data_IF_120154196496
#
_entry.id   IF_120154196496
#
_cell.length_a   1.000
_cell.length_b   1.000
_cell.length_c   1.000
_cell.angle_alpha   90.00
_cell.angle_beta   90.00
_cell.angle_gamma   90.00
#
_symmetry.space_group_name_H-M   'P 1'
#
loop_
_entity.id
_entity.type
_entity.pdbx_description
1 polymer ?
#
# COMPACT_ATOMS: atom_id res chain seq x y z
N UNK A 1 -39.81 15.73 -33.15
CA UNK A 1 -38.91 16.52 -32.17
C UNK A 1 -38.22 15.79 -31.52
N UNK A 2 -36.45 16.65 -31.79
CA UNK A 2 -35.50 16.07 -31.59
C UNK A 2 -35.37 16.00 -30.30
N UNK A 3 -34.66 15.30 -29.14
CA UNK A 3 -34.05 15.86 -28.28
C UNK A 3 -33.30 14.68 -27.43
N UNK A 4 -32.26 14.00 -27.73
CA UNK A 4 -30.99 13.76 -27.24
C UNK A 4 -30.45 14.38 -25.89
N UNK A 5 -31.00 13.70 -24.66
CA UNK A 5 -29.80 14.38 -23.85
C UNK A 5 -29.61 13.38 -22.77
N UNK A 6 -28.26 12.67 -23.21
CA UNK A 6 -27.68 11.90 -22.48
C UNK A 6 -27.02 13.07 -21.28
N UNK A 7 -26.71 12.52 -20.26
CA UNK A 7 -26.29 13.21 -19.07
C UNK A 7 -25.52 11.58 -18.63
N UNK A 8 -24.66 11.31 -18.62
CA UNK A 8 -23.47 10.41 -18.05
C UNK A 8 -23.59 10.82 -16.26
N UNK A 9 -24.41 9.84 -15.92
CA UNK A 9 -24.15 9.83 -14.18
C UNK A 9 -23.11 9.10 -13.86
N UNK A 10 -22.05 9.14 -14.23
CA UNK A 10 -21.08 8.16 -13.66
C UNK A 10 -20.28 9.37 -12.20
N UNK A 11 -21.66 8.96 -10.96
CA UNK A 11 -21.30 9.37 -9.85
C UNK A 11 -19.98 8.40 -9.60
N UNK A 12 -18.77 8.95 -9.44
CA UNK A 12 -17.63 7.96 -9.17
C UNK A 12 -18.28 7.20 -7.85
N UNK A 13 -19.04 6.17 -7.78
CA UNK A 13 -19.10 5.01 -6.67
C UNK A 13 -18.18 5.33 -6.19
N UNK A 14 -17.73 5.27 -4.63
CA UNK A 14 -16.29 4.98 -4.27
C UNK A 14 -16.57 3.30 -4.12
N UNK A 15 -15.56 2.61 -5.15
CA UNK A 15 -15.56 1.29 -5.37
C UNK A 15 -14.42 0.39 -4.39
N UNK A 16 -14.26 1.31 -2.93
CA UNK A 16 -13.54 0.56 -2.23
C UNK A 16 -14.44 -0.52 -1.25
N UNK A 17 -14.02 -1.83 -1.51
CA UNK A 17 -14.72 -2.85 -0.81
C UNK A 17 -14.78 -1.90 0.47
N UNK A 18 -16.16 -2.38 1.35
CA UNK A 18 -15.83 -1.94 2.52
C UNK A 18 -15.59 -2.03 3.91
N UNK A 19 -14.64 -3.35 3.62
CA UNK A 19 -13.80 -3.62 4.26
C UNK A 19 -12.44 -3.27 4.31
N UNK A 20 -12.17 -2.30 3.70
CA UNK A 20 -11.04 -1.89 3.21
C UNK A 20 -10.78 -0.11 3.90
N UNK A 21 -12.27 0.62 3.66
CA UNK A 21 -12.88 1.35 4.02
C UNK A 21 -11.30 2.34 5.18
N UNK A 22 -11.10 1.27 5.86
CA UNK A 22 -10.19 1.56 7.26
C UNK A 22 -8.41 1.33 6.67
N UNK A 23 -8.72 1.18 5.61
CA UNK A 23 -7.06 0.90 5.21
C UNK A 23 -6.45 2.33 4.56
N UNK A 24 -5.24 2.38 5.83
CA UNK A 24 -4.59 3.37 5.33
C UNK A 24 -3.14 3.15 5.15
N UNK A 25 -2.55 3.59 3.84
CA UNK A 25 -1.29 3.37 3.37
C UNK A 25 -0.02 4.06 4.56
N UNK A 26 0.96 3.54 4.01
CA UNK A 26 2.44 4.20 4.96
C UNK A 26 2.25 5.83 4.57
N UNK A 27 2.73 6.21 5.54
CA UNK A 27 3.79 7.81 4.75
C UNK A 27 4.76 7.84 4.14
N UNK A 28 4.77 7.80 2.86
CA UNK A 28 5.89 7.76 2.14
C UNK A 28 7.13 8.58 3.04
N UNK A 29 8.04 7.81 3.01
CA UNK A 29 9.81 8.93 3.68
C UNK A 29 10.66 8.15 2.66
N UNK A 30 10.53 8.65 1.77
CA UNK A 30 12.12 8.05 1.11
C UNK A 30 12.98 8.91 0.93
N UNK A 31 13.86 8.52 1.16
CA UNK A 31 15.15 8.91 1.28
C UNK A 31 15.31 9.28 2.96
N UNK A 32 14.48 9.30 3.42
CA UNK A 32 14.90 9.96 4.94
C UNK A 32 15.29 8.69 5.76
N UNK A 33 16.06 9.52 6.96
CA UNK A 33 16.94 8.36 7.98
C UNK A 33 15.83 7.75 9.00
N UNK A 34 16.57 7.17 9.43
CA UNK A 34 15.57 6.30 10.75
C UNK A 34 15.37 7.09 11.76
N UNK A 35 16.18 8.43 12.08
CA UNK A 35 15.72 9.84 12.55
C UNK A 35 14.53 10.21 12.82
N UNK A 36 14.79 10.55 11.24
CA UNK A 36 13.66 11.73 10.55
C UNK A 36 12.47 10.63 10.40
N UNK A 37 12.11 9.92 10.31
CA UNK A 37 10.89 8.92 10.35
C UNK A 37 10.27 8.90 11.33
N UNK A 38 11.26 7.92 12.54
CA UNK A 38 10.73 8.25 13.98
C UNK A 38 10.06 9.79 14.31
N UNK A 39 10.48 10.61 14.48
CA UNK A 39 10.14 12.11 14.16
C UNK A 39 8.74 12.67 13.56
N UNK A 40 8.16 12.09 12.54
CA UNK A 40 7.66 12.90 11.32
C UNK A 40 6.96 11.52 11.01
N UNK A 41 6.69 10.65 11.35
CA UNK A 41 5.37 9.37 11.12
C UNK A 41 4.26 9.48 11.79
N UNK A 42 2.93 9.57 12.45
CA UNK A 42 2.26 10.05 12.91
C UNK A 42 1.55 8.25 13.74
N UNK A 43 2.75 7.42 13.55
CA UNK A 43 2.71 6.14 14.20
C UNK A 43 3.19 5.89 15.44
N UNK A 44 3.10 5.12 16.42
CA UNK A 44 3.28 4.75 17.36
C UNK A 44 4.58 3.88 17.48
N UNK A 45 6.09 3.78 17.58
CA UNK A 45 7.61 2.71 17.09
C UNK A 45 6.81 2.30 18.05
N UNK A 46 7.58 0.68 17.36
CA UNK A 46 6.92 -0.45 17.90
C UNK A 46 7.91 -1.76 17.86
N UNK A 47 9.16 -1.15 17.28
CA UNK A 47 10.60 -1.99 17.13
C UNK A 47 11.34 -1.41 15.95
N UNK A 48 12.37 -2.30 15.82
CA UNK A 48 13.54 -1.81 14.71
C UNK A 48 14.33 -3.36 14.43
N UNK A 49 14.42 -3.43 13.59
CA UNK A 49 15.66 -4.50 12.97
C UNK A 49 16.46 -4.00 12.21
N UNK A 50 17.81 -4.90 12.18
CA UNK A 50 18.93 -4.39 11.10
C UNK A 50 18.60 -3.25 10.02
N UNK A 51 17.61 -3.75 9.34
CA UNK A 51 16.49 -3.02 7.93
C UNK A 51 16.02 -2.30 8.13
N UNK A 52 15.20 -2.28 8.92
CA UNK A 52 13.56 -1.55 9.21
C UNK A 52 13.02 -1.30 10.37
N UNK A 53 12.49 -0.22 10.30
CA UNK A 53 11.30 0.27 11.42
C UNK A 53 10.00 -0.14 11.56
N UNK A 54 9.85 -0.52 12.84
CA UNK A 54 8.43 -1.02 12.85
C UNK A 54 7.37 -0.52 13.77
N UNK A 55 6.22 0.18 13.41
CA UNK A 55 5.15 1.21 13.77
C UNK A 55 4.04 0.01 14.00
N UNK A 56 3.20 0.85 14.86
CA UNK A 56 1.50 -0.21 15.20
C UNK A 56 0.90 0.67 13.76
N UNK A 57 0.25 -0.51 13.70
CA UNK A 57 -0.54 0.11 12.51
C UNK A 57 -2.29 0.34 12.96
N UNK A 58 -2.62 0.74 12.25
CA UNK A 58 -4.19 1.55 12.58
C UNK A 58 -4.97 0.51 11.81
N UNK A 59 -6.54 0.30 12.41
CA UNK A 59 -7.83 -0.04 11.64
C UNK A 59 -7.77 -1.48 11.13
N UNK A 60 -7.24 -2.12 9.44
CA UNK A 60 -6.58 -3.28 9.52
C UNK A 60 -5.93 -3.73 9.32
N UNK A 61 -5.05 -2.33 9.66
CA UNK A 61 -3.01 -2.57 9.32
C UNK A 61 -2.77 -2.92 10.93
N UNK A 62 -1.78 -3.67 10.47
CA UNK A 62 -1.15 -4.65 11.84
C UNK A 62 -0.22 -3.86 12.30
N UNK A 63 0.58 -3.17 10.81
CA UNK A 63 1.82 -2.97 11.71
C UNK A 63 2.35 -2.47 10.06
N UNK A 64 3.02 -1.30 10.56
CA UNK A 64 3.81 -0.06 8.90
C UNK A 64 5.17 -0.68 9.32
N UNK A 65 5.89 -1.15 8.26
CA UNK A 65 7.22 -1.07 7.98
C UNK A 65 7.99 -0.09 6.90
N UNK A 66 9.24 0.64 7.76
CA UNK A 66 10.17 1.04 6.55
C UNK A 66 11.38 0.54 6.18
N UNK A 67 11.60 0.42 5.20
CA UNK A 67 12.86 -0.35 4.85
C UNK A 67 14.08 0.63 4.50
N UNK A 68 15.20 0.44 5.33
CA UNK A 68 16.17 1.14 4.31
C UNK A 68 17.15 0.75 3.81
N UNK A 69 18.19 1.43 3.16
CA UNK A 69 19.27 1.49 2.31
C UNK A 69 19.81 2.48 2.94
N UNK A 70 21.93 1.78 2.75
CA UNK A 70 22.15 3.49 3.18
C UNK A 70 21.66 4.10 4.15
N UNK A 71 20.76 3.42 4.68
CA UNK A 71 20.34 4.58 6.22
C UNK A 71 19.57 5.21 5.52
N UNK A 72 18.87 5.33 4.45
CA UNK A 72 17.65 6.05 4.20
C UNK A 72 16.76 5.10 3.75
N UNK A 73 15.40 5.56 3.58
CA UNK A 73 14.32 4.79 3.67
C UNK A 73 14.17 4.73 2.21
N UNK A 74 14.19 3.59 0.93
CA UNK A 74 14.54 2.99 0.05
C UNK A 74 13.05 2.09 -0.43
N UNK A 75 12.00 1.85 0.60
CA UNK A 75 10.97 1.09 0.83
C UNK A 75 9.89 1.04 2.11
N UNK A 76 8.46 1.24 1.68
CA UNK A 76 8.05 1.44 3.07
C UNK A 76 6.58 0.20 2.59
N UNK A 77 5.75 -0.14 3.49
CA UNK A 77 4.86 -0.71 3.60
C UNK A 77 3.87 -1.41 4.39
N UNK A 78 2.75 -1.82 4.88
CA UNK A 78 1.66 -2.24 5.31
C UNK A 78 1.93 -4.01 5.69
N UNK A 79 1.60 -4.30 6.94
CA UNK A 79 1.66 -5.63 6.95
C UNK A 79 -0.09 -5.56 7.44
N UNK A 80 -0.62 -6.75 7.22
CA UNK A 80 -2.28 -6.94 7.41
C UNK A 80 -2.83 -8.83 7.31
N UNK A 81 -4.24 -8.70 7.30
CA UNK A 81 -4.33 -10.30 6.79
C UNK A 81 -4.32 -10.42 5.78
N UNK A 82 -3.96 -11.68 5.44
CA UNK A 82 -3.44 -12.36 4.22
C UNK A 82 -5.53 -12.58 3.87
N UNK A 83 -6.68 -12.66 4.49
CA UNK A 83 -7.75 -12.62 4.22
C UNK A 83 -8.44 -11.06 3.43
N UNK A 84 -7.65 -10.17 3.44
CA UNK A 84 -7.89 -9.19 2.86
C UNK A 84 -7.37 -8.71 1.31
N UNK A 85 -6.91 -10.35 0.76
CA UNK A 85 -5.94 -9.94 -0.24
C UNK A 85 -6.65 -9.64 -1.67
N UNK A 86 -8.05 -10.43 -1.68
CA UNK A 86 -8.49 -10.00 -3.07
C UNK A 86 -9.35 -8.56 -2.89
N UNK A 87 -9.55 -8.17 -1.54
CA UNK A 87 -10.15 -6.72 -1.46
C UNK A 87 -8.78 -5.55 -1.83
N UNK A 88 -8.02 -5.96 -1.39
CA UNK A 88 -6.43 -4.95 -1.71
C UNK A 88 -6.15 -5.24 -3.26
N UNK A 89 -6.80 -6.45 -3.60
CA UNK A 89 -5.97 -6.67 -5.43
C UNK A 89 -7.41 -5.38 -6.15
N UNK A 90 -8.30 -5.44 -5.50
CA UNK A 90 -9.75 -4.62 -6.48
C UNK A 90 -8.85 -2.86 -5.90
N UNK A 91 -8.66 -2.79 -4.64
CA UNK A 91 -8.33 -1.47 -4.41
C UNK A 91 -6.95 -0.85 -5.19
N UNK A 92 -5.75 -1.53 -5.02
CA UNK A 92 -5.18 -1.12 -5.53
C UNK A 92 -4.76 -0.95 -6.86
N UNK A 93 -5.72 -1.89 -7.90
CA UNK A 93 -5.86 -1.73 -9.07
C UNK A 93 -7.19 -0.22 -9.20
N UNK A 94 -7.65 0.16 -8.41
CA UNK A 94 -8.36 1.49 -8.75
C UNK A 94 -7.30 2.59 -8.52
N UNK A 95 -6.30 2.51 -7.65
CA UNK A 95 -5.66 3.53 -7.63
C UNK A 95 -4.07 3.63 -8.39
N UNK A 96 -4.08 2.12 -9.07
CA UNK A 96 -2.65 1.94 -9.84
C UNK A 96 -2.70 1.23 -10.74
N UNK A 97 -1.53 1.26 -12.41
CA UNK A 97 -1.44 0.47 -13.25
C UNK A 97 -1.71 -0.73 -12.31
N UNK A 98 -2.39 -1.89 -12.68
CA UNK A 98 -1.73 -3.16 -12.20
C UNK A 98 -1.19 -3.98 -13.88
N UNK A 99 -0.21 -4.62 -13.44
CA UNK A 99 1.12 -4.45 -14.61
C UNK A 99 0.71 -6.12 -14.44
N UNK A 100 1.10 -6.95 -13.29
CA UNK A 100 1.04 -8.74 -13.97
C UNK A 100 0.82 -9.61 -12.36
N UNK A 101 0.46 -11.04 -12.42
CA UNK A 101 0.48 -11.38 -11.10
C UNK A 101 2.19 -12.24 -11.40
N UNK A 102 3.17 -12.18 -10.38
CA UNK A 102 4.04 -13.39 -10.37
C UNK A 102 4.43 -14.68 -9.76
N UNK A 103 3.78 -15.41 -10.11
CA UNK A 103 3.24 -16.83 -10.01
C UNK A 103 4.02 -17.80 -8.54
N UNK A 104 5.39 -17.24 -8.91
CA UNK A 104 6.70 -17.69 -8.32
C UNK A 104 6.85 -17.14 -6.85
N UNK A 105 6.68 -15.69 -6.59
CA UNK A 105 6.37 -14.82 -5.55
C UNK A 105 4.95 -14.37 -5.17
N UNK A 106 3.96 -15.05 -5.75
CA UNK A 106 2.91 -15.19 -5.36
C UNK A 106 2.33 -13.60 -4.96
N UNK A 107 2.55 -12.86 -5.86
CA UNK A 107 2.70 -10.97 -5.83
C UNK A 107 1.60 -10.34 -7.19
N UNK A 108 1.27 -9.98 -6.44
CA UNK A 108 0.42 -8.70 -7.50
C UNK A 108 1.20 -7.31 -7.78
N UNK A 109 1.30 -6.96 -8.89
CA UNK A 109 2.69 -5.80 -9.14
C UNK A 109 1.87 -4.85 -9.75
N UNK A 110 2.36 -3.92 -9.09
CA UNK A 110 1.24 -1.84 -9.87
C UNK A 110 2.66 -1.52 -10.22
N UNK A 111 2.11 -0.31 -11.16
CA UNK A 111 2.72 1.00 -10.92
C UNK A 111 2.05 1.99 -10.92
N UNK A 112 2.32 3.08 -10.34
CA UNK A 112 1.97 4.59 -10.39
C UNK A 112 1.90 4.94 -11.85
N UNK A 113 1.18 6.01 -12.18
CA UNK A 113 0.70 6.53 -13.40
C UNK A 113 2.16 7.55 -13.59
N UNK A 114 2.58 7.91 -13.00
CA UNK A 114 3.81 8.54 -13.11
C UNK A 114 5.16 7.91 -13.06
N UNK A 115 4.74 6.41 -13.02
CA UNK A 115 6.04 5.17 -12.70
C UNK A 115 7.00 5.81 -11.90
N UNK A 116 7.02 6.64 -10.53
CA UNK A 116 7.70 6.86 -9.57
C UNK A 116 7.89 6.30 -8.53
N UNK A 117 6.53 4.93 -8.79
CA UNK A 117 6.12 4.25 -7.37
C UNK A 117 6.02 2.87 -8.25
N UNK A 118 6.78 1.88 -7.85
CA UNK A 118 6.76 0.18 -7.96
C UNK A 118 5.55 -0.19 -6.20
N UNK A 119 4.28 -0.91 -6.69
CA UNK A 119 3.52 -1.43 -5.95
C UNK A 119 3.83 -3.35 -5.77
N UNK A 120 3.75 -3.84 -4.19
CA UNK A 120 3.67 -5.24 -4.30
C UNK A 120 2.77 -5.77 -3.69
N UNK A 121 1.58 -6.64 -3.54
CA UNK A 121 0.90 -6.92 -2.87
C UNK A 121 0.96 -8.54 -2.90
N UNK A 122 1.26 -8.70 -1.41
CA UNK A 122 1.76 -10.33 -1.60
C UNK A 122 1.46 -11.20 -0.31
N UNK A 123 1.04 -12.35 -0.09
CA UNK A 123 1.13 -12.66 1.09
C UNK A 123 2.75 -13.60 1.44
N UNK A 124 2.24 -13.32 3.06
CA UNK A 124 3.21 -13.74 3.76
C UNK A 124 2.75 -14.73 4.66
N UNK A 125 3.72 -15.48 5.68
CA UNK A 125 4.18 -16.74 6.44
C UNK A 125 2.23 -16.21 7.16
N UNK A 126 2.19 -17.24 8.25
CA UNK A 126 1.41 -17.56 9.34
C UNK A 126 -0.52 -15.95 8.95
N UNK A 127 -1.04 -16.10 7.71
CA UNK A 127 -2.18 -15.79 7.17
C UNK A 127 -1.85 -13.91 7.23
N UNK A 128 -0.95 -13.65 7.38
CA UNK A 128 -0.60 -12.21 7.23
C UNK A 128 -0.30 -11.63 5.54
N UNK A 129 -0.56 -10.71 4.96
CA UNK A 129 -0.02 -10.27 3.70
C UNK A 129 0.67 -8.84 3.95
N UNK A 130 1.19 -8.42 3.09
CA UNK A 130 2.14 -6.98 2.72
C UNK A 130 1.18 -6.66 1.68
N UNK A 131 1.53 -5.20 1.43
CA UNK A 131 1.87 -4.15 0.74
C UNK A 131 2.83 -3.54 0.88
N UNK A 132 3.66 -2.86 -0.52
CA UNK A 132 5.37 -3.03 -0.23
C UNK A 132 4.96 -1.59 -1.74
N UNK A 133 5.55 -0.53 -0.64
CA UNK A 133 5.65 0.45 -2.21
C UNK A 133 6.94 1.03 -2.17
N UNK A 134 7.42 0.59 -3.29
CA UNK A 134 8.85 1.48 -3.80
C UNK A 134 9.11 2.27 -4.80
N UNK A 135 10.13 2.63 -4.64
CA UNK A 135 10.39 4.26 -5.21
C UNK A 135 11.46 3.79 -6.12
N UNK A 136 11.43 3.94 -7.46
CA UNK A 136 11.58 4.28 -8.92
C UNK A 136 12.67 4.60 -8.92
#
# INVERSE_FOLDING_TARGET
MLGFAGCNDDENKDNTPPTLREYEAPVFMYGKTREEVKASVPYAYSGASETSLYFEGKGIVKEYIYIFEDNKVYSCGSILSDLYIDDLHTYLSQLYIYLEYRPGQRMYVYESEDKSLSIGLYPLNDGLAAVEYLKN
#
